data_IF_571124180632
#
_entry.id   IF_571124180632
#
_cell.length_a   1.000
_cell.length_b   1.000
_cell.length_c   1.000
_cell.angle_alpha   90.00
_cell.angle_beta   90.00
_cell.angle_gamma   90.00
#
_symmetry.space_group_name_H-M   'P 1'
#
loop_
_entity.id
_entity.type
_entity.pdbx_description
1 polymer ?
#
# COMPACT_ATOMS: atom_id res chain seq x y z
N UNK A 1 -22.42 -2.20 -7.81
CA UNK A 1 -21.49 -3.19 -7.05
C UNK A 1 -20.56 -3.22 -6.33
N UNK A 2 -19.99 -3.27 -4.91
CA UNK A 2 -19.21 -3.07 -4.10
C UNK A 2 -18.35 -4.02 -3.78
N UNK A 3 -17.09 -4.07 -4.36
CA UNK A 3 -16.24 -5.12 -4.41
C UNK A 3 -15.72 -5.28 -3.39
N UNK A 4 -16.31 -6.40 -2.93
CA UNK A 4 -15.82 -7.11 -1.73
C UNK A 4 -13.90 -7.79 -2.16
N UNK A 5 -13.21 -7.57 -0.88
CA UNK A 5 -11.98 -8.24 -1.24
C UNK A 5 -12.06 -9.48 -0.05
N UNK A 6 -11.23 -10.40 0.07
CA UNK A 6 -11.39 -11.60 0.62
C UNK A 6 -10.48 -11.47 1.35
N UNK A 7 -8.98 -10.32 1.61
CA UNK A 7 -8.34 -10.30 2.44
C UNK A 7 -7.72 -8.90 1.99
N UNK A 8 -6.61 -8.39 2.84
CA UNK A 8 -5.73 -7.01 2.74
C UNK A 8 -4.48 -7.36 1.65
N UNK A 9 -4.22 -8.38 1.55
CA UNK A 9 -3.30 -8.92 0.77
C UNK A 9 -4.20 -8.61 -0.96
N UNK A 10 -4.94 -9.31 -1.09
CA UNK A 10 -6.16 -9.15 -2.02
C UNK A 10 -5.91 -7.56 -2.83
N UNK A 11 -6.92 -7.31 -1.35
CA UNK A 11 -7.01 -5.46 -1.99
C UNK A 11 -5.42 -4.86 -2.32
N UNK A 12 -4.55 -5.08 -1.25
CA UNK A 12 -3.13 -5.25 -2.12
C UNK A 12 -2.66 -5.29 -3.41
N UNK A 13 -2.52 -6.85 -3.57
CA UNK A 13 -2.55 -7.26 -5.44
C UNK A 13 -3.29 -6.03 -6.66
N UNK A 14 -4.72 -6.02 -5.78
CA UNK A 14 -5.20 -5.18 -7.14
C UNK A 14 -4.70 -3.92 -7.19
N UNK A 15 -4.41 -3.22 -6.21
CA UNK A 15 -4.10 -1.90 -5.65
C UNK A 15 -2.97 -1.82 -6.83
N UNK A 16 -2.05 -2.95 -6.63
CA UNK A 16 -0.52 -2.63 -7.09
C UNK A 16 -0.69 -3.03 -8.89
N UNK A 17 -1.93 -3.09 -8.88
CA UNK A 17 -2.19 -3.20 -10.43
C UNK A 17 -2.22 -2.09 -11.07
N UNK A 18 -3.29 -1.14 -10.35
CA UNK A 18 -3.67 0.48 -10.90
C UNK A 18 -2.53 0.89 -10.81
N UNK A 19 -1.32 0.65 -10.01
CA UNK A 19 -0.23 1.78 -9.73
C UNK A 19 0.74 1.17 -10.40
N UNK A 20 0.89 0.24 -11.61
CA UNK A 20 1.82 -0.28 -12.54
C UNK A 20 2.84 0.58 -12.94
N UNK A 21 2.18 2.01 -13.44
CA UNK A 21 3.22 3.21 -13.96
C UNK A 21 4.48 3.41 -13.04
N UNK A 22 4.23 3.13 -11.95
CA UNK A 22 5.36 3.81 -10.72
C UNK A 22 6.26 2.62 -10.55
N UNK A 23 6.21 1.67 -11.45
CA UNK A 23 6.84 0.33 -11.05
C UNK A 23 8.52 1.19 -11.59
N UNK A 24 9.45 0.46 -10.82
CA UNK A 24 11.20 0.85 -11.11
C UNK A 24 11.61 2.26 -11.00
N UNK A 25 10.70 3.27 -10.87
CA UNK A 25 11.21 4.34 -10.39
C UNK A 25 11.67 4.46 -9.12
N UNK A 26 12.74 5.53 -9.32
CA UNK A 26 13.96 5.60 -8.03
C UNK A 26 12.96 6.62 -6.65
N UNK A 27 12.24 7.34 -7.42
CA UNK A 27 11.84 8.25 -6.69
C UNK A 27 10.50 8.22 -6.11
N UNK A 28 9.65 6.37 -5.86
CA UNK A 28 8.70 6.19 -5.18
C UNK A 28 8.83 5.86 -4.11
N UNK A 29 8.27 5.76 -2.81
CA UNK A 29 8.25 4.93 -1.90
C UNK A 29 6.87 4.98 -1.01
N UNK A 30 6.98 3.22 -0.36
CA UNK A 30 5.06 3.43 -0.04
C UNK A 30 5.05 3.55 1.28
N UNK A 31 4.07 4.32 1.61
CA UNK A 31 4.22 4.64 3.41
C UNK A 31 2.80 4.30 3.73
N UNK A 32 2.96 2.80 4.73
CA UNK A 32 1.85 2.43 5.46
C UNK A 32 1.82 2.77 6.70
N UNK A 33 -0.26 2.85 6.87
CA UNK A 33 -0.28 3.56 7.99
C UNK A 33 -1.21 2.26 8.51
N UNK A 34 -0.43 1.89 9.78
CA UNK A 34 -0.70 0.63 11.05
C UNK A 34 -2.55 0.36 11.33
N UNK A 35 -3.26 -0.64 11.51
CA UNK A 35 -2.18 -1.97 11.20
C UNK A 35 -2.31 -2.95 9.76
N UNK A 36 -3.74 -2.30 9.81
CA UNK A 36 -4.38 -2.98 8.44
C UNK A 36 -3.63 -2.57 6.91
N UNK A 37 -3.39 -1.43 7.27
CA UNK A 37 -2.26 -0.79 6.03
C UNK A 37 -0.83 -1.33 5.58
N UNK A 38 -0.30 -1.99 6.61
CA UNK A 38 0.66 -2.39 6.26
C UNK A 38 0.74 -4.00 4.87
N UNK A 39 -0.43 -4.46 5.39
CA UNK A 39 -0.59 -5.74 4.29
C UNK A 39 -0.50 -5.66 2.92
N UNK A 40 -1.42 -4.44 2.86
CA UNK A 40 -1.90 -3.53 1.29
C UNK A 40 -0.48 -3.05 0.99
N UNK A 41 -0.12 -1.94 1.65
CA UNK A 41 1.42 -1.66 1.38
C UNK A 41 2.20 -2.33 0.94
N UNK A 42 2.42 -3.56 1.48
CA UNK A 42 3.84 -4.84 1.14
C UNK A 42 3.39 -5.35 -0.11
N UNK A 43 2.28 -5.36 -0.73
CA UNK A 43 2.03 -5.76 -1.67
C UNK A 43 2.00 -5.13 -2.90
N UNK A 44 1.66 -3.80 -2.87
CA UNK A 44 1.96 -2.37 -3.32
C UNK A 44 3.76 -2.59 -3.59
N UNK A 45 4.14 -2.33 -2.40
CA UNK A 45 5.60 -1.97 -2.46
C UNK A 45 6.34 -2.81 -3.01
N UNK A 46 6.19 -4.61 -3.09
CA UNK A 46 6.82 -5.48 -3.81
C UNK A 46 6.58 -5.11 -4.86
N UNK A 47 5.25 -5.26 -5.21
CA UNK A 47 4.86 -5.00 -7.16
C UNK A 47 5.59 -3.87 -7.46
N UNK A 48 5.72 -2.77 -7.20
CA UNK A 48 6.33 -1.20 -7.52
C UNK A 48 8.28 -1.34 -7.58
N UNK A 49 8.20 -2.37 -7.11
CA UNK A 49 9.60 -2.61 -6.75
C UNK A 49 10.21 -1.35 -5.85
N UNK A 50 9.69 -0.99 -5.08
CA UNK A 50 9.74 0.64 -4.24
C UNK A 50 10.16 0.22 -2.33
N UNK A 51 10.82 0.94 -1.98
CA UNK A 51 10.96 1.37 -0.39
C UNK A 51 9.53 0.90 0.63
N UNK A 52 9.19 0.28 1.32
CA UNK A 52 8.04 0.72 2.24
C UNK A 52 8.51 0.71 3.25
N UNK A 53 7.69 1.63 3.87
CA UNK A 53 7.67 1.58 5.27
C UNK A 53 6.38 2.01 5.86
N UNK A 54 6.37 2.51 7.67
CA UNK A 54 5.59 2.29 8.47
C UNK A 54 5.21 3.75 8.67
N UNK A 55 4.34 4.08 8.26
CA UNK A 55 3.57 5.70 8.75
C UNK A 55 3.19 5.98 10.13
N UNK A 56 3.65 6.05 11.12
CA UNK A 56 3.17 6.05 12.35
C UNK A 56 2.50 7.52 12.45
N UNK A 57 1.02 7.83 12.72
CA UNK A 57 0.90 9.36 12.57
C UNK A 57 -0.13 9.68 13.99
N UNK A 58 -0.48 10.43 14.12
CA UNK A 58 -1.49 11.27 15.91
C UNK A 58 -2.36 11.87 14.63
N UNK A 59 -3.35 11.77 15.51
CA UNK A 59 -4.46 13.23 15.33
C UNK A 59 -3.83 14.48 16.34
N UNK A 60 -4.25 15.57 15.54
CA UNK A 60 -4.14 16.50 16.90
C UNK A 60 -5.25 16.96 16.59
N UNK A 61 -5.91 17.64 17.82
CA UNK A 61 -7.35 18.16 18.14
C UNK A 61 -8.12 17.09 18.32
N UNK A 62 -7.98 15.91 19.23
CA UNK A 62 -8.76 14.98 20.18
C UNK A 62 -8.87 15.14 21.09
#
# INVERSE_FOLDING_TARGET
>A
MAIIFSDRREAGRRLAGELVRFAGRDDVIVLALPRGGVPVGYEVAQALKAPLDVFVVRKLGV
#
